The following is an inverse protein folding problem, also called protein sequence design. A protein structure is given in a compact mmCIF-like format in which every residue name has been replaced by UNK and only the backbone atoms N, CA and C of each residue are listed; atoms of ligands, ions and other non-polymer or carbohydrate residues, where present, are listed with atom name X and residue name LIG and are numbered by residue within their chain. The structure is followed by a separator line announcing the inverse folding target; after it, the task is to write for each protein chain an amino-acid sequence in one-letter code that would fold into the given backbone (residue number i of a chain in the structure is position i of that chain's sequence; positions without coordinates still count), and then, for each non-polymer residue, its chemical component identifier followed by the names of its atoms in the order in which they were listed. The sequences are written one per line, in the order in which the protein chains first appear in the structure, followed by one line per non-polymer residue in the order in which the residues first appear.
data_IF_562504417971
#
_entry.id   IF_562504417971
#
_cell.length_a   1.000
_cell.length_b   1.000
_cell.length_c   1.000
_cell.angle_alpha   90.00
_cell.angle_beta   90.00
_cell.angle_gamma   90.00
#
_symmetry.space_group_name_H-M   'P 1'
#
loop_
_entity.id
_entity.type
_entity.pdbx_description
1 polymer ?
#
# COMPACT_ATOMS: atom_id res chain seq x y z
N UNK A 1 74.98 -0.23 -27.87
CA UNK A 1 76.16 -0.30 -26.38
C UNK A 1 74.98 0.42 -25.50
N UNK A 2 74.87 0.44 -24.42
CA UNK A 2 74.38 1.66 -23.37
C UNK A 2 75.88 2.25 -23.27
N UNK A 3 76.01 3.68 -22.63
CA UNK A 3 74.98 3.82 -21.42
C UNK A 3 75.74 5.68 -21.57
N UNK A 4 75.55 7.00 -21.00
CA UNK A 4 75.37 7.36 -19.96
C UNK A 4 76.22 8.90 -19.64
N UNK A 5 76.02 9.93 -19.95
CA UNK A 5 75.06 11.09 -18.48
C UNK A 5 74.95 11.98 -18.71
N UNK A 6 73.90 12.90 -17.66
CA UNK A 6 73.89 13.51 -17.40
C UNK A 6 74.18 15.35 -17.91
N UNK A 7 73.98 16.79 -17.33
CA UNK A 7 72.88 16.78 -16.79
C UNK A 7 72.97 18.74 -16.85
N UNK A 8 72.11 19.24 -16.75
CA UNK A 8 71.87 21.34 -16.72
C UNK A 8 70.99 21.47 -17.45
N UNK A 9 70.15 22.46 -16.93
CA UNK A 9 69.14 23.13 -15.92
C UNK A 9 68.41 23.91 -15.81
N UNK A 10 67.27 23.11 -15.03
CA UNK A 10 66.26 23.95 -14.64
C UNK A 10 65.81 25.50 -15.06
N UNK A 11 64.26 26.02 -15.11
CA UNK A 11 63.42 26.77 -14.73
C UNK A 11 62.12 26.64 -15.64
N UNK A 12 61.11 26.45 -15.21
CA UNK A 12 60.27 26.81 -13.96
C UNK A 12 59.03 27.01 -14.59
N UNK A 13 57.91 26.43 -14.90
CA UNK A 13 57.00 26.75 -14.99
C UNK A 13 55.89 25.89 -14.08
N UNK A 14 54.99 26.80 -13.54
CA UNK A 14 54.07 26.10 -12.39
C UNK A 14 53.05 25.35 -13.12
N UNK A 15 52.46 24.40 -12.09
CA UNK A 15 51.67 23.27 -11.76
C UNK A 15 50.26 24.21 -12.62
N UNK A 16 49.34 23.97 -13.17
CA UNK A 16 48.09 23.80 -12.87
C UNK A 16 47.21 22.52 -13.78
N UNK A 17 47.00 21.27 -12.65
CA UNK A 17 46.21 19.94 -12.81
C UNK A 17 45.07 20.53 -12.58
N UNK A 18 44.04 20.92 -13.71
CA UNK A 18 42.59 21.17 -13.52
C UNK A 18 42.25 20.24 -12.99
N UNK A 19 41.73 19.88 -11.77
CA UNK A 19 41.00 18.78 -10.79
C UNK A 19 39.43 19.43 -11.26
N UNK A 20 38.77 18.73 -12.70
CA UNK A 20 37.59 19.18 -12.39
C UNK A 20 36.70 17.61 -11.58
N UNK A 21 36.03 18.92 -10.81
CA UNK A 21 35.38 18.20 -9.02
C UNK A 21 34.38 18.53 -9.91
N UNK A 22 33.68 16.87 -9.99
CA UNK A 22 32.34 16.68 -10.71
C UNK A 22 32.14 16.51 -9.50
N UNK A 23 31.17 17.93 -8.43
CA UNK A 23 30.07 17.64 -8.02
C UNK A 23 29.29 17.01 -8.39
N UNK A 24 28.83 15.79 -7.83
CA UNK A 24 27.25 14.97 -7.72
C UNK A 24 26.89 15.98 -6.72
N UNK A 25 25.86 16.45 -7.08
CA UNK A 25 24.67 16.56 -6.70
C UNK A 25 23.60 15.44 -6.50
N UNK A 26 24.08 15.13 -5.12
CA UNK A 26 23.12 13.80 -4.84
C UNK A 26 21.24 14.36 -4.70
N UNK A 27 20.33 13.63 -5.30
CA UNK A 27 19.14 14.55 -5.10
C UNK A 27 19.11 14.43 -3.46
N UNK A 28 18.93 15.68 -3.50
CA UNK A 28 18.25 16.00 -2.13
C UNK A 28 17.44 15.36 -2.09
N UNK A 29 16.91 13.68 -1.59
CA UNK A 29 15.69 13.57 -1.11
C UNK A 29 14.55 14.83 -0.69
N UNK A 30 13.97 15.68 -1.27
CA UNK A 30 13.13 16.23 -1.01
C UNK A 30 11.52 15.89 -0.36
N UNK A 31 11.80 16.16 1.33
CA UNK A 31 10.37 15.75 1.91
C UNK A 31 9.69 16.44 1.08
N UNK A 32 8.38 15.98 1.11
CA UNK A 32 7.16 17.26 0.30
C UNK A 32 6.22 16.84 1.07
N UNK A 33 6.44 17.94 0.91
CA UNK A 33 5.16 18.45 2.55
C UNK A 33 3.75 18.93 1.71
N UNK A 34 2.45 17.86 1.74
CA UNK A 34 1.31 18.17 1.14
C UNK A 34 1.15 17.92 1.66
N UNK A 35 -0.42 19.07 1.29
CA UNK A 35 -1.90 19.71 1.85
C UNK A 35 -2.92 18.69 2.00
N UNK A 36 -3.52 18.40 2.82
CA UNK A 36 -4.57 17.79 3.06
C UNK A 36 -5.48 18.34 3.72
N UNK A 37 -7.12 18.17 3.28
CA UNK A 37 -8.28 18.80 3.61
C UNK A 37 -9.42 17.16 4.14
N UNK A 38 -9.73 17.82 5.42
CA UNK A 38 -10.96 16.30 5.74
C UNK A 38 -11.84 17.17 6.02
N UNK A 39 -13.18 16.68 5.76
CA UNK A 39 -14.52 16.76 6.65
C UNK A 39 -15.23 15.94 7.04
N UNK A 40 -15.92 16.24 8.26
CA UNK A 40 -17.24 15.25 8.97
C UNK A 40 -18.24 15.80 9.62
N UNK A 41 -19.62 15.33 9.23
CA UNK A 41 -20.52 15.49 9.68
C UNK A 41 -20.74 15.15 10.80
N UNK A 42 -21.84 15.84 11.76
CA UNK A 42 -22.12 14.91 12.88
C UNK A 42 -22.99 15.94 13.64
N UNK A 43 -23.89 15.04 14.19
CA UNK A 43 -24.88 15.49 15.05
C UNK A 43 -24.31 16.23 16.23
N UNK A 44 -25.42 17.23 16.85
CA UNK A 44 -24.89 18.30 17.94
C UNK A 44 -25.14 17.20 19.31
N UNK A 45 -25.53 15.56 19.38
CA UNK A 45 -24.87 14.83 20.38
C UNK A 45 -23.47 14.65 20.19
N UNK A 46 -22.73 14.14 19.29
CA UNK A 46 -21.32 13.86 19.26
C UNK A 46 -20.50 15.26 19.48
N UNK A 47 -19.86 14.58 20.61
CA UNK A 47 -18.42 15.47 20.81
C UNK A 47 -17.78 16.08 19.83
N UNK A 48 -17.78 17.38 19.55
CA UNK A 48 -16.80 17.92 18.70
C UNK A 48 -15.32 17.64 18.54
N UNK A 49 -14.48 17.05 19.19
CA UNK A 49 -12.96 16.37 19.48
C UNK A 49 -13.52 15.18 18.66
N UNK A 50 -13.99 14.41 18.94
CA UNK A 50 -14.50 13.08 17.76
C UNK A 50 -14.63 13.19 16.47
N UNK A 51 -15.49 14.44 15.80
CA UNK A 51 -15.98 14.35 14.78
C UNK A 51 -14.50 15.34 14.21
N UNK A 52 -14.29 16.24 14.61
CA UNK A 52 -12.75 16.85 14.23
C UNK A 52 -11.27 16.11 14.31
N UNK A 53 -11.37 14.72 15.16
CA UNK A 53 -10.22 13.50 14.90
C UNK A 53 -10.69 12.64 13.73
N UNK A 54 -12.01 12.44 13.38
CA UNK A 54 -12.77 11.51 11.89
C UNK A 54 -12.22 12.65 10.44
N UNK A 55 -12.61 13.99 10.80
CA UNK A 55 -11.89 14.97 9.89
C UNK A 55 -10.31 14.83 9.58
N UNK A 56 -9.71 15.04 10.62
CA UNK A 56 -8.05 14.91 10.89
C UNK A 56 -7.46 13.62 10.05
N UNK A 57 -8.19 12.02 10.39
CA UNK A 57 -7.67 11.00 9.94
C UNK A 57 -8.08 11.04 8.03
N UNK A 58 -9.10 11.63 8.05
CA UNK A 58 -9.96 12.34 6.29
C UNK A 58 -8.48 12.85 5.64
N UNK A 59 -8.11 14.11 6.50
CA UNK A 59 -6.86 15.41 5.69
C UNK A 59 -5.72 14.30 5.78
N UNK A 60 -5.12 13.61 6.47
CA UNK A 60 -3.83 12.98 6.36
C UNK A 60 -4.03 12.14 4.96
N UNK A 61 -5.51 11.34 4.65
CA UNK A 61 -5.24 10.39 3.92
C UNK A 61 -5.48 11.39 2.37
N UNK A 62 -5.90 12.42 2.51
CA UNK A 62 -6.51 13.18 1.08
C UNK A 62 -4.64 13.54 0.83
N UNK A 63 -4.16 14.39 1.99
CA UNK A 63 -2.33 14.64 1.73
C UNK A 63 -2.04 13.11 0.84
N UNK A 64 -2.30 12.04 1.57
CA UNK A 64 -1.66 10.71 1.29
C UNK A 64 -2.13 10.11 -0.07
N UNK A 65 -3.11 10.40 -0.59
CA UNK A 65 -3.77 10.49 -1.96
C UNK A 65 -2.92 11.79 -2.87
N UNK A 66 -2.77 12.72 -3.01
CA UNK A 66 -2.83 13.90 -3.46
C UNK A 66 -1.13 13.87 -3.77
N UNK A 67 -0.09 13.10 -2.75
CA UNK A 67 1.11 12.42 -2.82
C UNK A 67 1.11 11.28 -3.87
N UNK A 68 0.45 10.78 -4.04
CA UNK A 68 0.63 9.68 -4.71
C UNK A 68 -0.15 9.20 -6.02
N UNK A 69 -1.39 9.92 -6.18
CA UNK A 69 -2.09 9.94 -6.60
C UNK A 69 -2.31 9.34 -8.41
N UNK A 70 -1.16 9.62 -9.15
CA UNK A 70 -0.80 9.19 -10.38
C UNK A 70 -1.37 7.78 -10.77
N UNK A 71 -0.87 6.88 -9.95
CA UNK A 71 -1.51 5.65 -10.12
C UNK A 71 -2.53 5.03 -9.55
N UNK A 72 -3.63 5.92 -8.51
CA UNK A 72 -4.63 5.36 -7.84
C UNK A 72 -5.59 4.94 -8.48
N UNK A 73 -5.34 5.91 -10.24
CA UNK A 73 -6.79 5.91 -10.64
C UNK A 73 -7.07 4.77 -11.87
N UNK A 74 -6.05 4.11 -12.21
CA UNK A 74 -6.57 3.01 -13.04
C UNK A 74 -6.95 1.60 -12.30
N UNK A 75 -6.66 1.49 -10.93
CA UNK A 75 -7.35 0.10 -10.15
C UNK A 75 -8.65 0.69 -9.67
N UNK A 76 -8.84 1.92 -9.24
CA UNK A 76 -9.95 2.39 -7.96
C UNK A 76 -11.25 1.88 -9.21
N UNK A 77 -11.34 1.50 -10.71
CA UNK A 77 -12.60 1.47 -11.21
C UNK A 77 -12.98 0.39 -11.29
N UNK A 78 -12.86 -0.98 -10.69
CA UNK A 78 -12.95 -2.50 -10.65
C UNK A 78 -13.77 -2.50 -9.55
N UNK A 79 -13.90 -2.13 -8.23
CA UNK A 79 -14.69 -2.88 -7.36
C UNK A 79 -15.66 -1.79 -6.78
N UNK A 80 -15.85 -0.36 -7.69
CA UNK A 80 -16.62 0.43 -7.03
C UNK A 80 -17.87 0.23 -7.78
N UNK A 81 -19.01 -0.95 -7.33
CA UNK A 81 -20.37 -1.23 -7.95
C UNK A 81 -21.34 -0.07 -7.25
N UNK A 82 -21.67 0.52 -8.07
CA UNK A 82 -22.06 1.56 -7.71
C UNK A 82 -24.04 1.13 -7.12
N UNK A 83 -24.29 0.97 -6.01
CA UNK A 83 -25.69 0.62 -5.28
C UNK A 83 -25.54 0.70 -3.48
N UNK A 84 -24.87 1.35 -2.95
CA UNK A 84 -24.87 2.02 -1.45
C UNK A 84 -23.71 2.29 -0.64
N UNK A 85 -23.43 3.88 -0.26
CA UNK A 85 -22.84 4.24 0.36
C UNK A 85 -21.18 4.39 0.17
N UNK A 86 -20.46 5.77 -0.37
CA UNK A 86 -19.24 5.86 -0.82
C UNK A 86 -18.88 5.77 -0.29
N UNK A 87 -18.41 5.22 1.11
CA UNK A 87 -17.46 4.38 2.28
C UNK A 87 -16.60 2.94 1.68
N UNK A 88 -17.16 2.44 1.26
CA UNK A 88 -16.42 1.19 0.55
C UNK A 88 -15.44 1.62 -0.47
N UNK A 89 -15.87 2.35 -1.52
CA UNK A 89 -14.87 3.15 -2.55
C UNK A 89 -13.95 3.63 -1.37
N UNK A 90 -14.26 4.92 -0.97
CA UNK A 90 -13.17 5.83 0.17
C UNK A 90 -12.12 4.54 0.37
N UNK A 91 -12.75 3.53 1.03
CA UNK A 91 -11.87 2.68 1.80
C UNK A 91 -11.06 1.57 1.31
N UNK A 92 -11.49 1.21 -0.41
CA UNK A 92 -10.24 0.97 -1.34
C UNK A 92 -9.14 1.92 -1.74
N UNK A 93 -9.51 3.17 -2.07
CA UNK A 93 -8.79 4.30 -2.35
C UNK A 93 -7.68 4.63 -1.07
N UNK A 94 -8.19 4.41 0.24
CA UNK A 94 -6.97 4.63 1.10
C UNK A 94 -6.28 3.38 1.44
N UNK A 95 -6.60 2.39 1.01
CA UNK A 95 -6.11 1.03 1.58
C UNK A 95 -4.73 0.78 0.10
N UNK A 96 -5.36 1.48 -1.08
CA UNK A 96 -3.97 1.78 -1.92
C UNK A 96 -3.08 2.86 -1.60
N UNK A 97 -3.82 3.84 -1.46
CA UNK A 97 -2.52 5.07 -0.93
C UNK A 97 -1.49 4.73 0.34
N UNK A 98 -2.50 4.08 1.02
CA UNK A 98 -2.01 4.01 2.29
C UNK A 98 -0.83 2.42 2.52
N UNK A 99 -0.52 1.90 1.27
CA UNK A 99 0.05 0.96 1.03
C UNK A 99 1.18 1.04 -0.17
N UNK A 100 1.12 2.53 0.01
CA UNK A 100 2.60 3.25 -1.69
C UNK A 100 3.15 4.09 -0.74
N UNK A 101 2.50 4.41 0.57
CA UNK A 101 3.33 5.17 1.49
C UNK A 101 2.89 5.61 3.12
N UNK A 102 3.18 6.44 3.46
CA UNK A 102 3.34 6.67 5.48
C UNK A 102 3.04 8.30 5.56
N UNK A 103 2.36 8.71 6.26
CA UNK A 103 2.77 10.12 7.13
C UNK A 103 3.09 10.19 8.06
N UNK A 104 4.64 10.42 7.72
CA UNK A 104 5.71 10.78 8.98
C UNK A 104 5.67 11.31 9.89
N UNK A 105 5.35 12.74 9.66
CA UNK A 105 4.71 14.25 10.49
C UNK A 105 4.06 15.04 9.84
N UNK A 106 3.12 15.92 10.71
CA UNK A 106 2.15 16.78 10.55
C UNK A 106 2.38 18.24 10.55
N UNK A 107 2.12 18.94 10.07
CA UNK A 107 2.22 20.28 10.53
C UNK A 107 1.27 21.34 10.41
N UNK A 108 0.91 22.32 10.58
CA UNK A 108 -0.09 23.47 10.22
C UNK A 108 -1.76 22.95 10.79
N UNK A 109 -1.92 22.08 11.48
CA UNK A 109 -3.24 21.52 12.03
C UNK A 109 -4.16 22.84 12.04
N UNK A 110 -4.95 23.07 11.38
CA UNK A 110 -6.01 23.80 11.51
C UNK A 110 -7.36 23.21 11.61
N UNK A 111 -8.31 23.74 12.47
CA UNK A 111 -9.62 23.23 12.37
C UNK A 111 -10.79 24.18 12.64
N UNK A 112 -11.98 23.91 12.21
CA UNK A 112 -13.01 24.75 11.99
C UNK A 112 -14.30 23.95 12.04
N UNK A 113 -15.39 24.42 13.21
CA UNK A 113 -16.60 23.78 13.17
C UNK A 113 -17.41 24.65 12.77
N UNK A 114 -18.49 24.62 11.88
CA UNK A 114 -19.36 25.38 11.15
C UNK A 114 -20.82 24.71 11.27
N UNK A 115 -21.72 25.38 11.11
CA UNK A 115 -23.34 24.69 11.50
C UNK A 115 -23.35 24.65 10.05
N UNK A 116 -24.17 23.85 9.40
CA UNK A 116 -24.89 23.23 8.09
C UNK A 116 -26.04 23.76 7.80
N UNK A 117 -26.89 23.68 6.63
CA UNK A 117 -27.87 24.08 6.37
C UNK A 117 -29.38 23.59 6.78
N UNK A 118 -28.52 21.58 7.12
CA UNK A 118 -29.73 20.39 8.30
C UNK A 118 -29.59 21.09 9.79
N UNK A 119 -30.88 21.62 10.59
CA UNK A 119 -30.80 21.58 11.93
C UNK A 119 -30.36 20.13 12.44
N UNK A 120 -29.66 20.43 13.41
CA UNK A 120 -29.03 19.59 14.34
C UNK A 120 -27.98 19.16 13.67
N UNK A 121 -27.07 19.46 12.31
CA UNK A 121 -26.05 19.08 12.05
C UNK A 121 -25.01 19.87 12.34
N UNK A 122 -23.75 19.62 12.59
CA UNK A 122 -22.69 20.36 12.35
C UNK A 122 -21.51 19.88 11.49
N UNK A 123 -20.95 20.35 10.91
CA UNK A 123 -19.37 19.69 10.38
C UNK A 123 -18.09 20.67 10.45
N UNK A 124 -17.19 19.47 11.15
CA UNK A 124 -15.92 19.92 10.78
C UNK A 124 -14.78 19.56 9.88
N UNK A 125 -14.35 20.48 9.54
CA UNK A 125 -13.46 20.86 8.63
C UNK A 125 -11.87 20.65 9.63
N UNK A 126 -11.17 20.17 8.95
CA UNK A 126 -9.78 20.20 9.01
C UNK A 126 -8.70 20.10 7.84
N UNK A 127 -7.49 21.22 8.15
CA UNK A 127 -6.58 21.07 6.82
C UNK A 127 -5.64 20.83 7.39
N UNK A 128 -4.50 20.22 7.12
CA UNK A 128 -3.13 20.30 7.30
C UNK A 128 -2.33 20.39 6.21
N UNK A 129 -0.73 19.79 6.68
CA UNK A 129 0.17 19.66 5.62
C UNK A 129 0.88 18.19 6.58
N UNK A 130 1.20 17.22 5.51
CA UNK A 130 1.62 15.80 5.93
C UNK A 130 3.00 15.74 5.07
N UNK A 131 4.26 15.14 6.06
CA UNK A 131 5.29 14.77 4.89
C UNK A 131 5.12 13.08 4.65
N UNK A 132 4.73 12.93 3.77
CA UNK A 132 4.15 11.88 2.93
C UNK A 132 5.59 10.72 2.45
N UNK A 133 6.30 10.16 3.39
CA UNK A 133 7.35 9.22 2.93
C UNK A 133 6.54 8.34 1.71
N UNK A 134 7.52 7.88 0.83
CA UNK A 134 6.94 6.69 -0.90
C UNK A 134 7.77 5.69 0.12
N UNK A 135 7.22 4.45 -0.33
CA UNK A 135 8.07 3.15 -0.08
C UNK A 135 9.32 3.22 -1.29
N UNK A 136 10.59 3.11 -0.53
CA UNK A 136 11.78 3.67 -0.85
C UNK A 136 12.10 2.47 -2.27
N UNK A 137 13.01 3.45 -3.23
CA UNK A 137 13.61 3.00 -4.17
C UNK A 137 12.69 2.98 -5.25
N UNK A 138 13.25 2.95 -6.23
CA UNK A 138 12.55 3.12 -7.73
C UNK A 138 12.30 1.53 -8.56
N UNK A 139 10.59 1.47 -8.41
CA UNK A 139 10.46 0.28 -8.95
C UNK A 139 10.99 -0.65 -10.34
N UNK A 140 11.32 -1.51 -10.51
CA UNK A 140 12.00 -2.20 -11.48
C UNK A 140 10.29 -2.16 -12.50
N UNK A 141 10.33 -2.31 -13.74
CA UNK A 141 9.48 -2.26 -14.83
C UNK A 141 9.53 -3.20 -15.02
N UNK A 142 10.90 -4.42 -14.86
CA UNK A 142 10.84 -5.60 -15.31
C UNK A 142 10.24 -6.60 -14.26
N UNK A 143 10.37 -6.21 -12.82
CA UNK A 143 9.88 -7.63 -11.87
C UNK A 143 8.12 -6.59 -11.55
N UNK A 144 7.73 -7.02 -12.25
CA UNK A 144 6.20 -7.35 -12.36
C UNK A 144 5.23 -8.85 -12.34
N UNK A 145 3.92 -9.10 -11.71
CA UNK A 145 2.89 -10.00 -12.25
C UNK A 145 2.26 -9.53 -11.99
N UNK A 146 1.23 -10.62 -12.38
CA UNK A 146 -0.38 -11.01 -12.57
C UNK A 146 -1.10 -11.81 -10.93
N UNK A 147 -1.90 -10.92 -10.91
CA UNK A 147 -3.10 -12.19 -9.99
C UNK A 147 -4.22 -12.00 -9.79
N UNK A 148 -4.53 -13.36 -10.43
CA UNK A 148 -6.31 -12.98 -11.10
C UNK A 148 -7.16 -14.03 -10.47
N UNK A 149 -8.18 -13.49 -9.72
CA UNK A 149 -9.31 -14.17 -9.23
C UNK A 149 -9.72 -15.04 -9.97
N UNK A 150 -10.56 -16.33 -9.91
CA UNK A 150 -11.11 -16.97 -10.64
C UNK A 150 -12.60 -15.90 -10.99
N UNK A 151 -12.94 -15.68 -9.68
CA UNK A 151 -14.19 -14.40 -9.62
C UNK A 151 -14.01 -13.72 -8.83
N UNK A 152 -14.55 -12.01 -9.34
CA UNK A 152 -14.71 -11.19 -8.27
C UNK A 152 -16.28 -10.95 -7.07
N UNK A 153 -16.92 -11.60 -7.34
CA UNK A 153 -18.04 -11.44 -6.69
C UNK A 153 -17.98 -13.30 -5.86
N UNK A 154 -18.57 -13.38 -4.92
CA UNK A 154 -18.86 -14.94 -3.88
C UNK A 154 -19.85 -14.77 -3.59
N UNK A 155 -20.63 -15.88 -3.28
CA UNK A 155 -21.12 -16.04 -2.10
C UNK A 155 -20.54 -17.12 -0.66
N UNK A 156 -21.58 -17.13 0.24
CA UNK A 156 -21.07 -17.62 1.36
C UNK A 156 -20.73 -19.43 1.05
N UNK A 157 -19.57 -19.75 1.44
CA UNK A 157 -18.84 -21.04 1.37
C UNK A 157 -18.60 -21.66 -0.29
N UNK A 158 -18.53 -20.27 -1.17
CA UNK A 158 -17.88 -20.83 -2.60
C UNK A 158 -16.51 -20.48 -2.41
N UNK A 159 -15.82 -21.09 -2.89
CA UNK A 159 -14.01 -21.54 -2.98
C UNK A 159 -13.33 -20.34 -4.43
N UNK A 160 -12.65 -19.93 -3.58
CA UNK A 160 -11.31 -18.63 -4.26
C UNK A 160 -10.40 -19.76 -4.67
N UNK A 161 -9.96 -19.57 -5.76
CA UNK A 161 -8.36 -20.02 -6.32
C UNK A 161 -8.45 -18.75 -7.05
N UNK A 162 -6.56 -18.58 -6.69
CA UNK A 162 -6.09 -17.41 -7.10
C UNK A 162 -5.09 -17.86 -8.51
N UNK A 163 -4.71 -16.94 -9.46
CA UNK A 163 -3.54 -17.27 -10.31
C UNK A 163 -2.71 -16.51 -10.71
N UNK A 164 -1.45 -17.29 -10.68
CA UNK A 164 -0.19 -15.96 -10.43
C UNK A 164 0.47 -16.27 -11.52
N UNK A 165 0.60 -15.28 -12.70
CA UNK A 165 1.78 -15.09 -13.21
C UNK A 165 3.21 -14.24 -13.09
N UNK A 166 4.36 -14.52 -12.85
CA UNK A 166 5.14 -13.69 -12.92
C UNK A 166 5.74 -13.92 -14.18
N UNK A 167 6.47 -12.49 -14.25
CA UNK A 167 7.01 -12.03 -15.15
C UNK A 167 8.85 -13.04 -15.51
N UNK A 168 9.28 -13.03 -14.27
CA UNK A 168 10.15 -13.76 -13.82
C UNK A 168 9.88 -14.45 -12.15
N UNK A 169 11.49 -15.70 -11.72
CA UNK A 169 10.65 -15.86 -10.19
C UNK A 169 11.01 -15.22 -9.42
N UNK A 170 10.30 -15.67 -8.52
CA UNK A 170 10.08 -14.20 -7.75
C UNK A 170 9.89 -15.57 -6.33
N UNK A 171 9.87 -14.61 -4.98
CA UNK A 171 8.83 -15.63 -3.75
C UNK A 171 8.11 -14.62 -3.70
N UNK A 172 6.67 -15.34 -3.00
CA UNK A 172 5.44 -15.19 -3.33
C UNK A 172 4.84 -15.00 -1.63
N UNK A 173 3.92 -14.02 -1.18
CA UNK A 173 3.30 -13.91 -0.20
C UNK A 173 1.69 -13.27 -0.57
N UNK A 174 0.75 -13.95 -0.41
CA UNK A 174 -0.67 -13.55 -0.29
C UNK A 174 -1.13 -13.36 1.24
N UNK A 175 -1.78 -12.07 1.25
CA UNK A 175 -2.52 -11.74 3.03
C UNK A 175 -3.78 -11.12 1.76
N UNK A 176 -4.72 -11.90 2.88
CA UNK A 176 -6.26 -11.06 2.83
C UNK A 176 -5.89 -10.07 4.12
N UNK A 177 -6.83 -8.99 3.58
CA UNK A 177 -7.23 -7.67 4.51
C UNK A 177 -8.88 -7.60 4.41
N UNK A 178 -8.88 -7.69 5.92
CA UNK A 178 -10.53 -7.97 6.52
C UNK A 178 -10.50 -6.53 6.78
N UNK A 179 -11.45 -5.82 6.58
CA UNK A 179 -11.45 -4.26 6.96
C UNK A 179 -11.52 -4.06 8.63
N UNK A 180 -13.07 -4.66 8.60
CA UNK A 180 -14.11 -5.29 9.79
C UNK A 180 -13.13 -5.71 11.36
N UNK A 181 -12.27 -6.20 11.02
CA UNK A 181 -11.73 -6.96 11.69
C UNK A 181 -10.53 -5.81 12.52
N UNK A 182 -9.94 -6.44 13.74
CA UNK A 182 -9.56 -5.35 14.72
C UNK A 182 -8.28 -5.33 15.17
N UNK A 183 -6.96 -4.57 15.22
CA UNK A 183 -5.95 -4.82 15.64
C UNK A 183 -4.94 -5.51 14.71
N UNK A 184 -4.41 -6.46 15.35
CA UNK A 184 -3.27 -7.51 14.91
C UNK A 184 -3.93 -8.82 13.85
N UNK A 185 -5.24 -8.43 13.76
CA UNK A 185 -5.95 -9.19 12.44
C UNK A 185 -6.30 -9.03 11.33
N UNK A 186 -6.24 -7.72 11.09
CA UNK A 186 -6.87 -6.74 10.01
C UNK A 186 -6.19 -7.70 8.49
N UNK A 187 -4.88 -7.93 8.92
CA UNK A 187 -3.99 -8.38 7.37
C UNK A 187 -3.53 -10.29 7.99
N UNK A 188 -4.69 -10.93 7.13
CA UNK A 188 -3.99 -12.61 7.59
C UNK A 188 -3.23 -12.88 6.13
N UNK A 189 -2.31 -13.88 6.49
CA UNK A 189 -1.61 -14.63 5.23
C UNK A 189 -2.37 -15.86 5.01
N UNK A 190 -2.88 -15.60 3.89
CA UNK A 190 -3.12 -17.17 3.16
C UNK A 190 -2.17 -17.94 2.28
N UNK A 191 -0.85 -17.45 2.12
CA UNK A 191 0.02 -18.11 1.55
C UNK A 191 1.24 -17.44 1.73
N UNK A 192 2.30 -18.27 2.21
CA UNK A 192 2.48 -19.57 2.06
C UNK A 192 1.84 -19.82 3.46
N UNK A 193 1.30 -20.80 3.90
CA UNK A 193 1.20 -21.34 5.00
C UNK A 193 1.18 -22.98 5.53
N UNK A 194 1.07 -23.69 6.32
CA UNK A 194 1.27 -24.81 7.45
C UNK A 194 1.06 -26.25 6.04
N UNK A 195 0.17 -25.87 5.26
CA UNK A 195 -0.36 -26.84 3.81
C UNK A 195 -0.25 -26.38 2.61
N UNK A 196 0.58 -25.16 2.56
CA UNK A 196 1.24 -24.75 1.25
C UNK A 196 2.59 -23.88 1.48
N UNK A 197 3.51 -24.65 1.40
CA UNK A 197 4.81 -23.96 2.02
C UNK A 197 5.73 -23.26 0.35
N UNK A 198 5.30 -23.59 -0.77
CA UNK A 198 6.37 -23.46 -1.32
C UNK A 198 6.10 -21.87 -2.51
N UNK A 199 6.56 -21.56 -1.47
CA UNK A 199 6.35 -19.39 -2.26
C UNK A 199 7.18 -19.41 -3.32
N UNK A 200 8.35 -20.26 -3.66
CA UNK A 200 8.91 -19.59 -5.26
C UNK A 200 8.44 -20.10 -6.20
N UNK A 201 7.65 -19.24 -6.68
CA UNK A 201 6.96 -19.19 -8.01
C UNK A 201 7.73 -18.81 -9.57
N UNK A 202 8.39 -19.87 -9.62
CA UNK A 202 9.26 -19.75 -10.95
C UNK A 202 8.31 -19.61 -12.79
N UNK A 203 7.03 -19.91 -12.55
CA UNK A 203 5.99 -19.43 -13.58
C UNK A 203 4.94 -19.34 -13.49
N UNK A 204 4.03 -19.81 -14.22
CA UNK A 204 2.01 -19.98 -13.55
C UNK A 204 2.03 -20.27 -12.71
N UNK A 205 1.02 -20.53 -11.41
CA UNK A 205 0.84 -21.29 -10.75
C UNK A 205 -0.78 -20.82 -10.31
N UNK A 206 -1.15 -21.83 -9.13
CA UNK A 206 -2.07 -21.54 -8.26
C UNK A 206 -2.17 -21.69 -6.92
N UNK A 207 -3.13 -20.64 -6.47
CA UNK A 207 -3.13 -20.77 -4.45
C UNK A 207 -4.58 -21.00 -4.47
N UNK A 208 -5.08 -22.42 -3.77
CA UNK A 208 -3.92 -23.55 -3.43
C UNK A 208 -2.74 -23.84 -4.84
N UNK A 209 -1.64 -24.17 -4.24
CA UNK A 209 -0.93 -25.07 -5.45
C UNK A 209 -1.83 -26.26 -5.75
N UNK A 210 -1.23 -26.53 -7.11
CA UNK A 210 -1.57 -28.70 -7.20
C UNK A 210 -1.64 -29.46 -5.55
N UNK A 211 -0.59 -29.05 -5.47
CA UNK A 211 -0.72 -30.22 -3.37
C UNK A 211 -0.95 -29.47 -2.23
N UNK A 212 -0.89 -28.46 -2.65
CA UNK A 212 -2.57 -27.29 -1.38
C UNK A 212 -3.96 -27.49 -1.30
N UNK A 213 -4.26 -27.61 -3.05
CA UNK A 213 -5.61 -27.96 -3.43
C UNK A 213 -6.10 -29.39 -2.93
N UNK A 214 -5.25 -30.48 -2.36
CA UNK A 214 -5.83 -31.47 -2.16
C UNK A 214 -5.61 -31.71 -0.15
N UNK A 215 -5.09 -30.28 0.26
CA UNK A 215 -5.19 -30.40 1.96
C UNK A 215 -5.92 -29.09 2.19
N UNK A 216 -5.81 -28.25 1.35
CA UNK A 216 -6.64 -26.98 1.85
C UNK A 216 -7.76 -26.50 0.57
N UNK A 217 -9.29 -25.50 0.68
CA UNK A 217 -9.93 -24.58 0.18
C UNK A 217 -9.74 -23.27 0.54
N UNK A 218 -9.76 -21.88 -0.15
CA UNK A 218 -10.10 -21.22 0.10
C UNK A 218 -11.77 -20.57 -0.19
N UNK A 219 -12.17 -21.06 0.82
CA UNK A 219 -13.62 -20.93 1.09
C UNK A 219 -13.93 -19.53 1.67
N UNK A 220 -14.86 -18.60 0.87
CA UNK A 220 -15.57 -17.49 1.36
C UNK A 220 -16.41 -17.44 2.24
N UNK A 221 -16.29 -16.92 3.24
CA UNK A 221 -17.11 -16.88 4.64
C UNK A 221 -17.96 -15.57 4.80
N UNK A 222 -18.96 -14.82 4.82
CA UNK A 222 -19.75 -13.79 5.10
C UNK A 222 -19.51 -13.42 6.52
N UNK A 223 -18.99 -11.79 6.35
CA UNK A 223 -18.84 -11.76 8.18
C UNK A 223 -19.56 -12.04 9.29
N UNK A 224 -19.33 -12.71 10.23
CA UNK A 224 -20.28 -12.98 11.14
C UNK A 224 -21.30 -11.48 11.71
N UNK A 225 -22.65 -11.71 11.72
CA UNK A 225 -23.56 -11.34 12.30
C UNK A 225 -22.92 -10.17 13.39
N UNK A 226 -23.18 -8.58 13.10
CA UNK A 226 -22.27 -6.95 13.93
C UNK A 226 -21.02 -6.99 13.30
N UNK A 227 -20.58 -7.91 12.37
CA UNK A 227 -19.38 -6.96 11.56
C UNK A 227 -19.79 -6.07 10.37
N UNK A 228 -20.45 -6.91 9.95
CA UNK A 228 -21.29 -6.10 8.62
C UNK A 228 -22.46 -5.78 8.40
N UNK A 229 -23.29 -4.85 8.61
CA UNK A 229 -24.91 -4.34 8.08
C UNK A 229 -25.01 -4.49 6.70
N UNK A 230 -23.96 -4.27 5.64
CA UNK A 230 -24.42 -4.51 4.10
C UNK A 230 -24.67 -5.87 3.49
N UNK A 231 -25.61 -5.95 2.25
CA UNK A 231 -25.35 -6.84 1.83
C UNK A 231 -24.60 -7.29 1.05
N UNK A 232 -23.30 -6.81 0.97
CA UNK A 232 -22.25 -7.57 0.16
C UNK A 232 -21.36 -6.62 1.48
N UNK A 233 -19.70 -7.53 1.14
CA UNK A 233 -18.96 -6.89 1.97
C UNK A 233 -17.44 -7.02 1.30
N UNK A 234 -17.08 -5.92 0.94
CA UNK A 234 -15.64 -6.04 -0.07
C UNK A 234 -14.39 -5.88 1.09
N UNK A 235 -13.46 -6.89 0.39
CA UNK A 235 -12.22 -7.39 1.08
C UNK A 235 -11.53 -7.31 -0.06
N UNK A 236 -10.15 -7.45 0.45
CA UNK A 236 -8.45 -7.15 -0.65
C UNK A 236 -7.86 -8.44 -0.32
N UNK A 237 -7.37 -8.85 -1.64
CA UNK A 237 -5.85 -9.72 -1.48
C UNK A 237 -4.82 -8.66 -1.81
N UNK A 238 -3.97 -8.73 -0.80
CA UNK A 238 -2.42 -8.05 -1.10
C UNK A 238 -1.51 -8.84 -1.09
N UNK A 239 -0.77 -9.08 -2.52
CA UNK A 239 0.35 -10.17 -2.91
C UNK A 239 1.54 -9.42 -2.80
N UNK A 240 2.51 -10.17 -2.14
CA UNK A 240 3.89 -9.39 -2.07
C UNK A 240 4.91 -10.45 -2.84
N UNK A 241 5.34 -9.78 -3.72
CA UNK A 241 5.94 -10.34 -5.11
C UNK A 241 7.96 -10.10 -4.65
N UNK A 242 8.36 -11.05 -4.16
CA UNK A 242 9.75 -10.60 -3.90
C UNK A 242 11.11 -11.54 -4.88
N UNK A 243 12.30 -10.47 -5.03
CA UNK A 243 13.66 -10.76 -5.36
C UNK A 243 14.10 -12.23 -4.37
N UNK A 244 14.11 -11.81 -2.71
CA UNK A 244 14.84 -12.59 -1.53
C UNK A 244 13.13 -12.84 -1.12
N UNK A 245 13.46 -14.26 -0.18
CA UNK A 245 12.84 -14.52 0.76
C UNK A 245 12.15 -13.12 2.15
N UNK A 246 11.05 -12.98 2.16
CA UNK A 246 10.92 -12.28 3.36
C UNK A 246 10.03 -12.51 4.43
N UNK A 247 10.85 -12.94 5.41
CA UNK A 247 9.95 -14.15 6.43
C UNK A 247 8.80 -13.01 7.49
N UNK A 248 7.67 -13.15 6.54
CA UNK A 248 6.28 -12.63 6.57
C UNK A 248 5.58 -13.55 8.31
N UNK A 249 4.73 -12.46 8.99
CA UNK A 249 4.25 -13.73 9.94
C UNK A 249 3.10 -13.82 9.42
N UNK A 250 2.26 -14.36 10.34
CA UNK A 250 0.81 -14.59 9.76
C UNK A 250 -0.47 -13.72 9.91
N UNK A 251 -0.17 -12.73 10.95
CA UNK A 251 -1.04 -11.67 10.63
C UNK A 251 -0.49 -10.77 11.21
N UNK A 252 -1.35 -9.36 11.01
CA UNK A 252 -0.57 -7.91 11.44
C UNK A 252 -1.94 -6.83 11.15
N UNK A 253 -1.32 -5.87 12.21
CA UNK A 253 -2.29 -5.04 12.04
C UNK A 253 -2.22 -3.79 10.95
N UNK A 254 -3.08 -3.23 10.38
CA UNK A 254 -2.83 -2.69 9.34
C UNK A 254 -1.58 -1.72 8.96
N UNK A 255 -1.50 -0.96 9.61
CA UNK A 255 -0.24 -0.27 10.16
C UNK A 255 0.98 -0.59 10.31
N UNK A 256 0.76 -2.20 10.95
CA UNK A 256 1.94 -2.77 11.40
C UNK A 256 3.05 -2.90 9.83
N UNK A 257 1.38 -3.77 9.11
CA UNK A 257 1.89 -4.53 7.59
C UNK A 257 2.63 -3.40 6.79
N UNK A 258 1.74 -1.98 7.07
CA UNK A 258 2.25 -1.33 5.69
C UNK A 258 3.51 -0.51 6.11
N UNK A 259 4.12 -0.32 7.90
CA UNK A 259 5.60 0.17 7.68
C UNK A 259 6.42 -0.61 7.71
N UNK A 260 6.08 -2.40 7.73
CA UNK A 260 7.28 -3.72 7.18
C UNK A 260 7.26 -3.68 5.56
N UNK A 261 6.13 -2.89 4.91
CA UNK A 261 6.43 -2.70 3.38
C UNK A 261 7.24 -1.84 3.42
N UNK A 262 7.60 -0.80 3.41
CA UNK A 262 8.54 0.31 3.78
C UNK A 262 9.88 0.31 4.11
N UNK A 263 9.83 -0.94 4.75
CA UNK A 263 11.43 -1.62 5.08
C UNK A 263 11.75 -2.19 3.61
N UNK A 264 10.78 -3.00 3.01
CA UNK A 264 11.76 -3.51 1.65
C UNK A 264 11.37 -2.74 0.95
N UNK A 265 12.98 -2.59 -0.18
CA UNK A 265 12.94 -2.05 -1.27
C UNK A 265 12.44 -2.10 -2.34
N UNK A 266 11.37 -1.20 -3.14
CA UNK A 266 10.35 -1.33 -4.46
C UNK A 266 11.16 -2.03 -5.94
N UNK A 267 12.83 -1.67 -5.82
CA UNK A 267 13.39 -2.53 -6.46
C UNK A 267 13.67 -4.30 -6.46
N UNK A 268 13.65 -4.12 -5.28
CA UNK A 268 13.55 -5.88 -4.88
C UNK A 268 12.01 -6.94 -4.50
N UNK A 269 10.86 -5.76 -4.74
CA UNK A 269 9.54 -6.16 -4.03
C UNK A 269 8.31 -5.32 -5.41
N UNK A 270 7.57 -6.17 -5.57
CA UNK A 270 6.15 -5.54 -6.08
C UNK A 270 4.75 -6.25 -5.32
N UNK A 271 4.30 -5.07 -5.31
CA UNK A 271 2.80 -5.34 -4.27
C UNK A 271 1.81 -5.45 -5.27
N UNK A 272 1.01 -6.23 -5.55
CA UNK A 272 -0.29 -6.18 -6.00
C UNK A 272 -1.75 -6.18 -5.26
N UNK A 273 -2.77 -5.78 -5.59
CA UNK A 273 -3.74 -6.27 -4.53
C UNK A 273 -4.84 -6.72 -5.63
N UNK A 274 -6.00 -7.34 -5.19
CA UNK A 274 -6.84 -7.21 -5.42
C UNK A 274 -8.55 -7.24 -4.81
N UNK A 275 -9.71 -6.51 -5.21
CA UNK A 275 -10.53 -6.38 -4.53
C UNK A 275 -11.97 -7.54 -4.78
N UNK A 276 -12.24 -8.23 -4.32
CA UNK A 276 -13.11 -9.34 -4.16
C UNK A 276 -14.53 -8.87 -3.38
N UNK A 277 -15.85 -8.82 -3.55
CA UNK A 277 -17.16 -8.93 -2.93
C UNK A 277 -17.97 -10.39 -2.32
N UNK A 278 -18.18 -10.47 -1.05
CA UNK A 278 -18.80 -11.43 -0.55
C UNK A 278 -20.77 -11.20 -0.54
N UNK A 279 -21.51 -11.63 -1.07
CA UNK A 279 -22.77 -11.26 -1.00
C UNK A 279 -23.16 -12.31 0.38
N UNK A 280 -24.04 -11.32 1.41
CA UNK A 280 -25.00 -11.71 1.66
C UNK A 280 -25.98 -12.87 2.04
N UNK A 281 -25.94 -14.13 2.57
CA UNK A 281 -26.52 -15.30 2.46
C UNK A 281 -27.84 -14.60 2.67
N UNK A 282 -28.80 -15.18 2.08
CA UNK A 282 -30.22 -15.25 2.45
C UNK A 282 -31.00 -15.72 2.94
#
# INVERSE_FOLDING_TARGET
MMTAARQTGWKGLRSAALALAVLLLAPSAQAEWTPGVGEYLFPTQMPEADACRIAEEKAKQAALIRALGERLAVDDVEVCQEKSEDASCALGRLVWAASEGEVRALRGLRSATTATPTPGIRQCRVSLEADVVRWRGEPDPAFQFALILNQTAFRDGEAMTVTVEPSQPMYLAVFQWLPYERRDRQVQRLFPNAMDKDDRITGRATIPSTDGARRYSLDMEFPKAGQAHAPLVSEYLLAVGSRKPVPFRDSYGLEEFKALLLEIPRSEARLVRKGYAIVRPQ
#
